data_IF_828945618408
#
_entry.id   IF_828945618408
#
_cell.length_a   1.000
_cell.length_b   1.000
_cell.length_c   1.000
_cell.angle_alpha   90.00
_cell.angle_beta   90.00
_cell.angle_gamma   90.00
#
_symmetry.space_group_name_H-M   'P 1'
#
loop_
_entity.id
_entity.type
_entity.pdbx_description
1 polymer ?
#
# COMPACT_ATOMS: atom_id res chain seq x y z
N UNK A 1 -3.37 -24.03 4.51
CA UNK A 1 -3.01 -22.97 3.62
C UNK A 1 -2.46 -21.79 4.75
N UNK A 2 -1.29 -21.51 4.23
CA UNK A 2 -0.68 -20.66 5.51
C UNK A 2 -1.69 -19.78 6.00
N UNK A 3 -1.39 -19.45 7.35
CA UNK A 3 -2.77 -18.70 8.43
C UNK A 3 -3.28 -17.23 8.18
N UNK A 4 -1.63 -16.59 7.43
CA UNK A 4 -1.83 -15.39 6.75
C UNK A 4 -2.58 -15.30 5.69
N UNK A 5 -2.99 -16.06 5.08
CA UNK A 5 -3.96 -16.36 3.80
C UNK A 5 -5.08 -17.21 4.32
N UNK A 6 -5.48 -16.91 5.30
CA UNK A 6 -6.52 -17.59 5.58
C UNK A 6 -7.57 -16.15 5.44
N UNK A 7 -8.86 -16.74 5.44
CA UNK A 7 -10.34 -15.44 5.74
C UNK A 7 -11.43 -16.31 6.09
N UNK A 8 -12.07 -15.76 6.88
CA UNK A 8 -13.76 -16.53 7.34
C UNK A 8 -14.21 -15.66 5.97
N UNK A 9 -16.00 -16.07 5.94
CA UNK A 9 -16.82 -14.85 5.60
C UNK A 9 -16.47 -13.63 5.89
N UNK A 10 -16.94 -12.63 4.53
CA UNK A 10 -17.15 -11.46 4.81
C UNK A 10 -17.60 -10.48 3.82
N UNK A 11 -17.81 -8.80 3.91
CA UNK A 11 -18.32 -8.19 2.97
C UNK A 11 -17.25 -6.94 2.90
N UNK A 12 -17.47 -6.50 1.50
CA UNK A 12 -16.72 -5.15 1.70
C UNK A 12 -17.55 -4.33 0.67
N UNK A 13 -17.52 -3.21 1.17
CA UNK A 13 -17.94 -1.91 -0.13
C UNK A 13 -17.17 -0.98 -0.36
N UNK A 14 -17.22 0.06 -1.84
CA UNK A 14 -16.34 1.07 -2.18
C UNK A 14 -17.47 2.10 -2.63
N UNK A 15 -17.29 3.40 -2.51
CA UNK A 15 -18.00 4.64 -3.36
C UNK A 15 -16.56 5.64 -3.92
N UNK A 16 -17.37 5.83 -5.46
CA UNK A 16 -16.37 7.12 -5.74
C UNK A 16 -16.98 7.82 -6.57
N UNK A 17 -16.49 9.17 -6.02
CA UNK A 17 -17.27 10.14 -7.30
C UNK A 17 -16.54 11.40 -7.92
N UNK A 18 -16.51 11.65 -9.05
CA UNK A 18 -15.53 12.39 -9.73
C UNK A 18 -15.85 13.98 -10.04
N UNK A 19 -17.47 14.05 -8.95
CA UNK A 19 -17.98 15.73 -9.46
C UNK A 19 -18.25 16.01 -10.91
N UNK A 20 -19.12 14.86 -11.12
CA UNK A 20 -19.28 15.20 -12.92
C UNK A 20 -18.15 15.25 -13.83
N UNK A 21 -17.46 14.04 -13.91
CA UNK A 21 -16.10 14.15 -14.67
C UNK A 21 -15.49 15.33 -14.46
N UNK A 22 -15.11 15.90 -13.39
CA UNK A 22 -13.89 16.28 -13.22
C UNK A 22 -12.67 15.82 -13.03
N UNK A 23 -11.59 16.32 -13.24
CA UNK A 23 -10.02 15.62 -13.06
C UNK A 23 -9.87 15.58 -12.03
N UNK A 24 -10.42 15.85 -10.54
CA UNK A 24 -10.90 14.99 -9.76
C UNK A 24 -11.69 14.47 -9.05
N UNK A 25 -10.77 13.33 -8.47
CA UNK A 25 -11.84 12.32 -7.71
C UNK A 25 -11.28 11.93 -6.29
N UNK A 26 -12.66 11.43 -5.10
CA UNK A 26 -12.63 11.04 -4.28
C UNK A 26 -12.81 9.66 -4.01
N UNK A 27 -12.10 9.14 -3.55
CA UNK A 27 -13.14 7.26 -3.14
C UNK A 27 -13.24 6.84 -1.60
N UNK A 28 -14.10 5.85 -1.08
CA UNK A 28 -14.06 5.44 0.11
C UNK A 28 -14.33 4.25 0.08
N UNK A 29 -13.61 2.92 0.59
CA UNK A 29 -13.66 1.70 0.32
C UNK A 29 -13.70 1.18 2.14
N UNK A 30 -14.43 -0.05 2.30
CA UNK A 30 -14.57 -0.62 3.80
C UNK A 30 -14.99 -2.19 3.68
N UNK A 31 -14.34 -2.90 4.68
CA UNK A 31 -14.13 -4.29 4.47
C UNK A 31 -14.28 -4.64 5.75
N UNK A 32 -15.06 -5.98 6.26
CA UNK A 32 -15.10 -6.62 7.47
C UNK A 32 -15.28 -7.84 7.04
N UNK A 33 -14.65 -8.72 7.75
CA UNK A 33 -14.47 -10.19 7.54
C UNK A 33 -14.56 -11.10 8.90
N UNK A 34 -15.14 -12.04 9.13
CA UNK A 34 -14.16 -13.31 10.01
C UNK A 34 -13.04 -13.67 10.24
N UNK A 35 -12.59 -13.92 11.48
CA UNK A 35 -11.10 -14.23 11.32
C UNK A 35 -11.29 -16.13 12.18
N UNK A 36 -10.73 -16.56 11.34
CA UNK A 36 -10.50 -17.93 11.43
C UNK A 36 -10.22 -18.49 12.59
N UNK A 37 -10.22 -19.42 13.43
CA UNK A 37 -9.89 -20.30 14.24
C UNK A 37 -8.10 -20.21 14.31
N UNK A 38 -7.56 -20.75 13.34
CA UNK A 38 -6.25 -20.62 13.11
C UNK A 38 -5.64 -19.19 13.56
N UNK A 39 -5.97 -18.41 12.87
CA UNK A 39 -5.89 -17.08 12.55
C UNK A 39 -5.59 -16.46 14.46
N UNK A 40 -6.65 -17.25 14.91
CA UNK A 40 -6.66 -16.04 16.73
C UNK A 40 -5.70 -17.53 17.61
N UNK A 41 -4.74 -18.58 16.83
CA UNK A 41 -3.93 -19.41 17.65
C UNK A 41 -2.48 -18.73 17.31
N UNK A 42 -2.51 -17.49 16.63
CA UNK A 42 -1.43 -17.08 16.43
C UNK A 42 -0.74 -16.37 17.93
N UNK A 43 0.71 -15.57 17.96
CA UNK A 43 1.13 -14.92 18.54
C UNK A 43 0.84 -13.55 18.81
N UNK A 44 0.17 -12.75 17.75
CA UNK A 44 -0.10 -11.65 17.63
C UNK A 44 -1.47 -11.67 16.80
N UNK A 45 -2.29 -10.13 17.16
CA UNK A 45 -3.36 -10.21 16.53
C UNK A 45 -4.37 -11.05 16.80
N UNK A 46 -5.01 -10.90 18.13
CA UNK A 46 -6.39 -11.80 17.97
C UNK A 46 -7.85 -11.04 18.18
N UNK A 47 -8.63 -11.86 17.62
CA UNK A 47 -9.90 -11.00 17.25
C UNK A 47 -10.73 -11.66 16.80
N UNK A 48 -12.02 -11.56 16.39
CA UNK A 48 -13.07 -12.25 16.17
C UNK A 48 -13.61 -11.77 14.40
N UNK A 49 -12.92 -10.33 14.33
CA UNK A 49 -13.12 -9.77 12.64
C UNK A 49 -11.90 -9.15 12.31
N UNK A 50 -11.46 -9.39 11.02
CA UNK A 50 -10.49 -8.54 10.48
C UNK A 50 -11.52 -7.30 9.68
N UNK A 51 -10.98 -6.14 9.91
CA UNK A 51 -11.76 -4.83 9.44
C UNK A 51 -10.82 -4.24 8.33
N UNK A 52 -10.93 -3.39 7.87
CA UNK A 52 -10.23 -2.34 7.08
C UNK A 52 -11.30 -1.40 6.24
N UNK A 53 -10.83 -0.13 6.35
CA UNK A 53 -11.39 0.97 5.60
C UNK A 53 -10.35 2.23 4.98
N UNK A 54 -10.59 2.63 4.03
CA UNK A 54 -9.43 3.17 3.08
C UNK A 54 -10.37 4.91 2.52
N UNK A 55 -9.61 6.12 2.41
CA UNK A 55 -10.38 6.74 2.05
C UNK A 55 -8.74 7.44 0.79
N UNK A 56 -9.23 7.98 -0.49
CA UNK A 56 -8.77 8.67 -1.52
C UNK A 56 -8.99 9.46 -1.82
N UNK A 57 -7.90 10.32 -2.85
CA UNK A 57 -7.62 11.36 -3.26
C UNK A 57 -7.30 11.42 -4.81
N UNK A 58 -7.53 11.77 -5.86
CA UNK A 58 -6.82 11.52 -6.97
C UNK A 58 -7.18 13.19 -7.60
N UNK A 59 -5.98 13.66 -8.28
CA UNK A 59 -6.40 15.00 -9.35
C UNK A 59 -5.40 14.02 -10.91
N UNK A 60 -6.13 13.82 -12.15
CA UNK A 60 -5.57 13.25 -13.28
C UNK A 60 -6.08 14.43 -14.16
N UNK A 61 -5.00 15.13 -14.75
CA UNK A 61 -5.11 16.15 -15.49
C UNK A 61 -3.94 16.48 -15.93
N UNK A 62 -3.89 17.23 -17.36
CA UNK A 62 -2.27 17.95 -18.09
C UNK A 62 -1.49 17.31 -17.51
N UNK A 63 -1.26 15.81 -17.93
CA UNK A 63 -0.14 15.31 -18.10
C UNK A 63 0.21 15.04 -16.81
N UNK A 64 -0.43 15.66 -15.57
CA UNK A 64 -0.20 15.32 -14.13
C UNK A 64 -0.92 14.50 -13.35
N UNK A 65 -0.55 13.44 -13.23
CA UNK A 65 -0.86 12.70 -12.02
C UNK A 65 -0.93 13.08 -10.29
N UNK A 66 -1.64 13.05 -9.63
CA UNK A 66 -1.03 13.36 -7.57
C UNK A 66 -2.38 12.49 -7.60
N UNK A 67 -2.13 11.29 -6.64
CA UNK A 67 -2.92 10.50 -5.52
C UNK A 67 -2.38 10.42 -4.28
N UNK A 68 -3.28 10.33 -3.35
CA UNK A 68 -3.00 10.18 -1.86
C UNK A 68 -4.01 9.13 -1.36
N UNK A 69 -3.94 8.54 -0.53
CA UNK A 69 -4.35 7.44 0.27
C UNK A 69 -4.16 7.26 1.86
N UNK A 70 -5.34 7.50 2.76
CA UNK A 70 -5.32 6.83 4.16
C UNK A 70 -5.98 5.71 3.93
N UNK A 71 -5.46 4.74 4.82
CA UNK A 71 -6.31 3.50 5.32
C UNK A 71 -5.68 3.36 7.16
N UNK A 72 -6.91 2.85 7.41
CA UNK A 72 -6.70 1.85 8.59
C UNK A 72 -6.69 0.47 8.35
N UNK A 73 -6.61 -0.53 9.10
CA UNK A 73 -6.77 -1.90 9.18
C UNK A 73 -6.95 -2.41 10.74
N UNK A 74 -7.84 -3.26 11.51
CA UNK A 74 -7.67 -3.93 12.71
C UNK A 74 -7.46 -5.65 12.52
N UNK A 75 -6.62 -5.74 13.02
CA UNK A 75 -6.48 -7.41 12.97
C UNK A 75 -6.37 -8.25 11.47
N UNK A 76 -5.47 -7.55 10.86
CA UNK A 76 -5.59 -7.87 8.81
C UNK A 76 -4.24 -7.57 8.52
N UNK A 77 -3.45 -6.89 8.90
CA UNK A 77 -2.45 -6.96 8.37
C UNK A 77 -1.36 -8.07 8.97
N UNK A 78 -0.70 -8.67 8.54
CA UNK A 78 0.07 -9.88 8.77
C UNK A 78 1.47 -9.07 8.72
N UNK A 79 2.01 -9.69 10.10
CA UNK A 79 3.27 -9.41 10.43
C UNK A 79 4.02 -10.74 11.12
N UNK A 80 4.91 -10.21 11.47
CA UNK A 80 6.08 -11.94 12.12
C UNK A 80 5.14 -12.16 13.12
N UNK A 81 4.74 -13.63 13.38
CA UNK A 81 4.38 -14.43 14.34
C UNK A 81 2.69 -13.79 14.56
N UNK A 82 2.08 -13.32 13.64
CA UNK A 82 0.37 -13.44 13.29
C UNK A 82 0.14 -12.02 12.55
N UNK A 83 -0.65 -11.39 13.25
CA UNK A 83 -1.24 -9.60 12.56
C UNK A 83 -0.82 -8.70 13.17
N UNK A 84 -0.94 -7.68 12.73
CA UNK A 84 -1.32 -5.84 13.74
C UNK A 84 -2.09 -5.94 13.86
N UNK A 85 -2.54 -5.85 15.14
CA UNK A 85 -3.84 -5.50 15.83
C UNK A 85 -4.50 -3.99 15.83
N UNK A 86 -3.75 -2.95 15.38
CA UNK A 86 -4.15 -1.96 14.39
C UNK A 86 -2.81 -1.57 13.65
N UNK A 87 -3.55 -0.79 12.24
CA UNK A 87 -2.54 -0.75 11.20
C UNK A 87 -2.86 1.06 10.88
N UNK A 88 -1.99 1.86 10.84
CA UNK A 88 -2.09 3.39 9.65
C UNK A 88 -1.77 3.36 8.72
N UNK A 89 -1.61 3.35 7.52
CA UNK A 89 -0.95 3.63 6.82
C UNK A 89 -1.69 4.76 6.12
N UNK A 90 -0.87 5.20 5.02
CA UNK A 90 -0.57 6.52 4.35
C UNK A 90 0.16 6.49 2.56
N UNK A 91 -0.33 6.76 1.84
CA UNK A 91 0.25 6.46 0.53
C UNK A 91 0.06 7.36 -0.44
N UNK A 92 1.25 8.37 -1.12
CA UNK A 92 1.36 9.48 -1.82
C UNK A 92 2.36 9.26 -3.20
N UNK A 93 1.60 9.94 -3.80
CA UNK A 93 2.36 9.94 -5.87
C UNK A 93 1.59 11.15 -6.13
N UNK A 94 3.17 11.26 -6.86
CA UNK A 94 3.16 12.49 -7.89
C UNK A 94 3.78 11.90 -9.02
N UNK A 95 3.30 12.55 -10.42
CA UNK A 95 4.08 12.26 -11.62
C UNK A 95 3.49 13.19 -12.57
N UNK A 96 4.32 12.58 -13.82
CA UNK A 96 4.40 14.31 -14.74
C UNK A 96 4.82 12.70 -16.19
N UNK A 97 3.78 13.20 -17.21
CA UNK A 97 4.31 12.30 -18.86
C UNK A 97 4.29 13.89 -19.51
N UNK A 98 5.34 13.29 -20.29
CA UNK A 98 6.29 14.16 -21.08
C UNK A 98 5.53 13.52 -22.24
N UNK A 99 5.26 14.67 -23.69
CA UNK A 99 5.43 14.12 -24.65
C UNK A 99 5.94 13.15 -25.30
N UNK A 100 7.48 13.53 -24.74
CA UNK A 100 8.72 12.59 -25.52
C UNK A 100 8.28 11.21 -24.96
N UNK A 101 7.49 10.66 -24.07
CA UNK A 101 7.03 9.45 -23.90
C UNK A 101 7.74 9.13 -22.08
N UNK A 102 8.97 10.02 -21.62
CA UNK A 102 9.10 9.83 -20.37
C UNK A 102 8.26 9.99 -19.27
N UNK A 103 7.65 9.26 -17.96
CA UNK A 103 6.95 9.47 -16.83
C UNK A 103 7.85 9.34 -15.77
N UNK A 104 8.85 10.37 -15.04
CA UNK A 104 8.97 10.65 -13.72
C UNK A 104 7.76 10.40 -12.65
N UNK A 105 7.97 9.63 -11.68
CA UNK A 105 7.66 9.34 -10.54
C UNK A 105 8.12 9.89 -9.30
N UNK A 106 7.57 10.07 -8.08
CA UNK A 106 7.71 10.23 -6.72
C UNK A 106 6.72 10.02 -6.26
N UNK A 107 7.07 8.89 -5.28
CA UNK A 107 6.18 8.19 -3.98
C UNK A 107 6.64 8.04 -2.79
N UNK A 108 5.75 8.25 -1.72
CA UNK A 108 6.02 7.94 -0.26
C UNK A 108 4.71 6.59 -0.24
N UNK A 109 5.79 5.67 1.03
CA UNK A 109 4.60 4.96 1.74
C UNK A 109 4.73 4.65 2.50
N UNK A 110 4.14 4.65 4.13
CA UNK A 110 4.33 4.94 5.78
C UNK A 110 2.66 3.43 5.77
N UNK A 111 3.39 2.27 6.69
CA UNK A 111 2.25 1.44 7.11
C UNK A 111 3.02 1.54 8.73
N UNK A 112 2.36 1.92 9.53
CA UNK A 112 2.79 1.90 10.94
C UNK A 112 1.77 1.10 11.60
N UNK A 113 2.39 0.14 12.07
CA UNK A 113 1.92 -1.12 12.76
C UNK A 113 1.51 -0.60 14.25
N UNK A 114 0.26 -0.73 15.29
CA UNK A 114 0.13 -0.09 16.26
C UNK A 114 0.06 -1.07 16.96
N UNK A 115 -0.39 -1.39 18.67
CA UNK A 115 -0.38 -2.30 19.42
C UNK A 115 -0.20 -3.93 19.16
N UNK A 116 1.12 -3.54 18.46
CA UNK A 116 1.61 -5.27 18.49
C UNK A 116 2.14 -6.13 19.58
N UNK A 117 1.99 -7.19 20.06
CA UNK A 117 2.14 -8.12 21.21
C UNK A 117 3.35 -8.13 20.91
N UNK A 118 3.77 -7.68 22.57
CA UNK A 118 5.59 -7.73 22.65
C UNK A 118 6.26 -6.72 22.10
N UNK A 119 5.99 -5.81 20.88
CA UNK A 119 6.46 -4.62 20.29
C UNK A 119 6.03 -3.58 20.24
N UNK A 120 4.41 -2.66 20.83
CA UNK A 120 4.11 -2.11 20.51
C UNK A 120 3.68 -1.49 19.29
N UNK A 121 4.29 -0.29 18.96
CA UNK A 121 4.16 0.04 17.67
C UNK A 121 5.65 0.49 17.05
N UNK A 122 5.49 0.15 15.65
CA UNK A 122 6.03 -0.10 14.72
C UNK A 122 5.94 0.21 13.24
N UNK A 123 6.93 0.87 12.40
CA UNK A 123 6.84 0.81 11.14
C UNK A 123 6.89 -0.77 10.80
N UNK A 124 5.71 -0.26 9.72
CA UNK A 124 5.78 -2.30 8.66
C UNK A 124 6.42 -1.74 7.37
N UNK A 125 6.24 -0.40 7.10
CA UNK A 125 6.75 -0.13 5.68
C UNK A 125 6.77 1.70 5.78
N UNK A 126 8.15 1.93 5.74
CA UNK A 126 8.55 3.29 5.19
C UNK A 126 9.56 3.42 4.35
N UNK A 127 9.25 4.35 3.10
CA UNK A 127 9.83 4.72 1.91
C UNK A 127 9.38 5.83 1.05
N UNK A 128 10.60 6.35 0.51
CA UNK A 128 10.13 7.03 -0.78
C UNK A 128 10.55 6.50 -1.80
N UNK A 129 9.80 6.77 -3.03
CA UNK A 129 9.99 6.02 -4.35
C UNK A 129 10.56 7.06 -5.11
N UNK A 130 11.15 6.80 -6.08
CA UNK A 130 11.92 7.76 -7.47
C UNK A 130 12.51 7.18 -8.63
N UNK A 131 11.58 7.22 -9.37
CA UNK A 131 11.32 6.05 -10.72
C UNK A 131 11.16 6.75 -11.80
N UNK A 132 11.29 6.44 -12.75
CA UNK A 132 11.12 6.74 -14.13
C UNK A 132 10.79 5.99 -15.26
N UNK A 133 9.56 5.47 -15.72
CA UNK A 133 9.19 4.81 -17.16
C UNK A 133 9.50 5.49 -18.15
N UNK A 134 10.31 4.85 -19.44
CA UNK A 134 9.99 5.58 -20.67
C UNK A 134 9.10 4.95 -21.46
N UNK A 135 8.01 5.09 -22.21
CA UNK A 135 7.23 4.78 -23.05
C UNK A 135 7.60 4.74 -24.25
N UNK A 136 8.31 4.06 -24.97
CA UNK A 136 8.49 3.66 -26.64
C UNK A 136 7.41 3.97 -27.74
N UNK A 137 6.22 3.17 -27.17
CA UNK A 137 4.86 3.20 -27.69
C UNK A 137 4.02 2.54 -26.45
N UNK A 138 2.96 2.10 -27.13
CA UNK A 138 2.10 1.10 -26.34
C UNK A 138 2.08 0.17 -25.79
N UNK A 139 2.91 -0.87 -26.44
CA UNK A 139 3.58 -1.86 -26.20
C UNK A 139 4.56 -2.06 -25.68
N UNK A 140 5.62 -0.99 -25.87
CA UNK A 140 7.28 -1.42 -25.04
C UNK A 140 7.25 0.01 -24.22
N UNK A 141 7.79 -0.71 -23.03
CA UNK A 141 8.26 0.37 -22.28
C UNK A 141 9.81 0.07 -21.49
N UNK A 142 10.68 0.68 -20.65
CA UNK A 142 11.71 0.53 -19.99
C UNK A 142 11.66 1.17 -18.55
N UNK A 143 12.31 1.35 -17.28
CA UNK A 143 11.72 1.56 -16.49
C UNK A 143 13.01 1.63 -15.49
N UNK A 144 13.30 2.94 -14.48
CA UNK A 144 14.17 2.39 -13.07
C UNK A 144 13.16 3.10 -11.98
N UNK A 145 13.30 2.23 -11.11
CA UNK A 145 13.12 2.43 -9.87
C UNK A 145 13.79 2.24 -8.80
N UNK A 146 13.58 3.49 -7.61
CA UNK A 146 14.55 3.51 -6.58
C UNK A 146 13.65 3.71 -5.33
N UNK A 147 13.77 2.28 -4.44
CA UNK A 147 12.66 2.69 -3.25
C UNK A 147 13.82 2.62 -1.85
N UNK A 148 14.03 4.14 -1.61
CA UNK A 148 15.11 4.76 -0.74
C UNK A 148 14.07 4.18 0.64
N UNK A 149 14.89 3.24 1.47
CA UNK A 149 13.78 2.99 2.78
C UNK A 149 14.43 3.75 3.76
N UNK A 150 13.61 3.89 4.35
CA UNK A 150 13.16 4.89 5.81
C UNK A 150 12.52 3.95 6.89
N UNK A 151 12.74 2.73 7.00
CA UNK A 151 12.61 1.55 8.15
C UNK A 151 14.37 1.96 8.71
N UNK A 152 13.91 1.85 10.38
CA UNK A 152 15.01 2.40 11.74
C UNK A 152 15.65 0.68 11.49
N UNK A 153 16.93 0.50 11.43
CA UNK A 153 17.44 -0.37 11.65
C UNK A 153 17.45 -1.17 12.41
N UNK A 154 16.99 -0.80 13.52
CA UNK A 154 17.22 -1.66 14.86
C UNK A 154 15.37 -2.04 15.15
N UNK A 155 14.68 -2.13 14.12
CA UNK A 155 13.33 -2.01 14.15
C UNK A 155 12.51 -3.64 14.43
N UNK A 156 12.11 -3.43 15.56
CA UNK A 156 11.31 -4.85 16.31
C UNK A 156 10.81 -6.01 15.44
N UNK A 157 10.42 -5.74 14.76
CA UNK A 157 10.34 -6.89 13.68
C UNK A 157 11.20 -7.29 12.70
N UNK A 158 11.89 -7.49 12.46
CA UNK A 158 13.24 -7.57 11.62
C UNK A 158 13.19 -7.35 10.09
N UNK A 159 12.53 -6.19 10.04
CA UNK A 159 12.10 -6.01 8.75
C UNK A 159 13.19 -4.98 7.75
N UNK A 160 13.08 -5.67 6.69
CA UNK A 160 14.70 -4.92 5.74
C UNK A 160 14.68 -3.97 5.63
N UNK A 161 15.30 -3.84 6.38
CA UNK A 161 15.26 -1.76 5.61
C UNK A 161 16.57 -1.38 4.68
N UNK A 162 16.91 -2.48 4.18
CA UNK A 162 18.06 -1.72 2.46
C UNK A 162 16.98 -1.08 1.62
N UNK A 163 17.35 -0.59 0.91
CA UNK A 163 17.16 0.04 -0.55
C UNK A 163 17.54 -0.85 -1.54
N UNK A 164 16.26 -0.50 -2.74
CA UNK A 164 16.18 -1.50 -3.55
C UNK A 164 16.02 -0.86 -4.65
N UNK A 165 16.78 -1.02 -5.73
CA UNK A 165 16.86 -0.66 -7.19
C UNK A 165 16.47 -1.79 -8.10
N UNK A 166 15.31 -1.35 -8.86
CA UNK A 166 14.67 -2.23 -9.76
C UNK A 166 15.01 -0.97 -11.07
N UNK A 167 15.07 -2.28 -12.46
CA UNK A 167 15.45 -1.82 -13.74
C UNK A 167 14.74 -2.92 -14.53
N UNK A 168 14.36 -2.59 -15.35
CA UNK A 168 12.93 -3.45 -16.33
C UNK A 168 12.72 -2.83 -17.93
N UNK A 169 12.27 -4.27 -18.78
CA UNK A 169 11.96 -3.95 -19.84
C UNK A 169 11.03 -4.74 -19.94
N UNK A 170 9.29 -3.88 -20.63
CA UNK A 170 7.94 -4.73 -20.34
C UNK A 170 7.77 -4.69 -21.90
N UNK A 171 6.95 -5.70 -22.26
CA UNK A 171 6.56 -5.64 -23.61
C UNK A 171 5.46 -6.19 -23.54
N UNK A 172 4.01 -6.08 -24.29
CA UNK A 172 2.82 -6.34 -24.05
C UNK A 172 1.58 -5.91 -25.54
N UNK A 173 1.07 -7.37 -25.64
CA UNK A 173 0.44 -6.97 -26.63
C UNK A 173 -1.23 -6.47 -26.71
#
# INVERSE_FOLDING_TARGET
RDVKKQNGDGFGTSVSYDFGGSDFAVSGAYTLSDRTREQNLQRRGTGDKAEAWATGVKYDANDIYIATFYSETRNMTPVSGGFANKTQNFEAVIQYQFDFGLRPSLGYVLSKGKDIEGVGSEDLVNYIDVGATYYFNKNMSAFVDYKINQLDSDNTLGINDDDIVAIGLTYQF
#
